data_IF_462138281071
#
_entry.id   IF_462138281071
#
_cell.length_a   1.000
_cell.length_b   1.000
_cell.length_c   1.000
_cell.angle_alpha   90.00
_cell.angle_beta   90.00
_cell.angle_gamma   90.00
#
_symmetry.space_group_name_H-M   'P 1'
#
loop_
_entity.id
_entity.type
_entity.pdbx_description
1 polymer ?
#
# COMPACT_ATOMS: atom_id res chain seq x y z
N UNK A 1 23.92 9.41 9.87
CA UNK A 1 23.17 7.81 10.10
C UNK A 1 22.54 7.71 8.30
N UNK A 2 23.55 7.58 7.20
CA UNK A 2 22.89 7.01 6.20
C UNK A 2 21.86 5.80 5.59
N UNK A 3 20.43 5.95 5.63
CA UNK A 3 19.64 5.14 5.47
C UNK A 3 19.13 4.57 4.61
N UNK A 4 20.12 4.71 3.11
CA UNK A 4 19.85 3.99 2.39
C UNK A 4 20.19 2.55 2.05
N UNK A 5 18.80 1.96 2.74
CA UNK A 5 18.88 0.56 2.60
C UNK A 5 18.20 0.63 1.05
N UNK A 6 18.77 0.16 -0.03
CA UNK A 6 18.29 0.41 -1.17
C UNK A 6 17.63 -1.12 -1.76
N UNK A 7 16.66 -1.28 -0.71
CA UNK A 7 15.48 -2.65 -0.85
C UNK A 7 14.40 -1.90 -0.91
N UNK A 8 13.74 -3.38 -1.69
CA UNK A 8 12.44 -2.39 -2.48
C UNK A 8 11.36 -1.99 -1.33
N UNK A 9 11.44 -2.67 0.10
CA UNK A 9 10.71 -1.95 1.06
C UNK A 9 10.43 -0.95 0.95
N UNK A 10 11.95 -0.39 1.47
CA UNK A 10 12.21 1.23 1.77
C UNK A 10 11.97 2.08 0.24
N UNK A 11 12.07 1.43 -0.66
CA UNK A 11 11.63 1.92 -1.86
C UNK A 11 10.33 2.14 -2.27
N UNK A 12 9.18 1.23 -1.85
CA UNK A 12 8.09 1.31 -1.77
C UNK A 12 7.36 2.03 -1.03
N UNK A 13 8.15 2.22 0.27
CA UNK A 13 7.61 3.59 1.63
C UNK A 13 7.84 4.31 0.95
N UNK A 14 9.18 4.94 0.19
CA UNK A 14 9.19 6.09 -0.40
C UNK A 14 8.54 7.00 -1.35
N UNK A 15 7.98 5.56 -2.21
CA UNK A 15 7.35 5.81 -3.41
C UNK A 15 5.82 6.49 -2.86
N UNK A 16 5.40 5.37 -1.91
CA UNK A 16 4.01 5.75 -1.48
C UNK A 16 3.83 6.58 -0.50
N UNK A 17 4.96 7.49 -0.01
CA UNK A 17 5.45 8.45 1.10
C UNK A 17 5.15 10.09 -0.25
N UNK A 18 5.38 9.81 -1.28
CA UNK A 18 5.49 10.74 -1.97
C UNK A 18 6.58 11.86 -2.10
N UNK A 19 7.55 10.81 -1.74
CA UNK A 19 9.13 11.36 -1.48
C UNK A 19 9.65 11.84 -0.42
N UNK A 20 8.71 11.67 0.65
CA UNK A 20 9.08 12.19 1.93
C UNK A 20 10.35 11.51 2.42
N UNK A 21 11.58 12.06 2.80
CA UNK A 21 12.90 12.02 2.85
C UNK A 21 12.44 11.32 4.47
N UNK A 22 12.19 12.08 5.47
CA UNK A 22 12.00 11.62 6.73
C UNK A 22 10.90 10.29 7.16
N UNK A 23 10.41 9.67 6.43
CA UNK A 23 8.58 8.91 6.94
C UNK A 23 9.12 7.90 6.41
N UNK A 24 9.41 7.11 7.13
CA UNK A 24 10.10 5.45 7.40
C UNK A 24 8.30 4.80 7.31
N UNK A 25 7.48 4.77 7.03
CA UNK A 25 6.04 4.51 7.22
C UNK A 25 5.49 4.98 6.27
N UNK A 26 4.17 4.11 6.11
CA UNK A 26 3.45 4.27 5.30
C UNK A 26 1.62 4.51 5.79
N UNK A 27 0.43 5.50 5.39
CA UNK A 27 -1.01 5.06 6.38
C UNK A 27 -1.72 4.98 5.30
N UNK A 28 -3.22 4.59 5.72
CA UNK A 28 -3.82 4.44 4.37
C UNK A 28 -3.92 4.99 3.03
N UNK A 29 -4.04 6.09 3.94
CA UNK A 29 -4.41 7.24 2.78
C UNK A 29 -3.39 7.49 1.73
N UNK A 30 -2.05 6.75 2.03
CA UNK A 30 -1.15 6.88 0.97
C UNK A 30 -1.10 5.28 -0.36
N UNK A 31 -1.84 3.96 -0.05
CA UNK A 31 -2.01 3.45 -0.21
C UNK A 31 -3.61 3.40 -1.64
N UNK A 32 -4.07 4.71 -1.66
CA UNK A 32 -5.34 5.03 -2.38
C UNK A 32 -4.85 4.83 -3.87
N UNK A 33 -3.59 5.93 -4.06
CA UNK A 33 -3.26 5.71 -6.01
C UNK A 33 -2.83 4.78 -6.19
N UNK A 34 -2.32 4.18 -5.48
CA UNK A 34 -2.19 2.37 -5.91
C UNK A 34 -2.98 1.03 -6.24
N UNK A 35 -3.50 1.48 -5.26
CA UNK A 35 -4.93 0.72 -5.43
C UNK A 35 -6.04 0.86 -6.25
N UNK A 36 -6.06 2.69 -6.43
CA UNK A 36 -7.02 2.83 -7.53
C UNK A 36 -6.11 2.32 -8.84
N UNK A 37 -5.25 2.97 -9.12
CA UNK A 37 -4.28 2.37 -10.38
C UNK A 37 -4.55 0.87 -10.85
N UNK A 38 -4.60 -0.17 -9.42
CA UNK A 38 -4.78 -1.54 -10.11
C UNK A 38 -6.01 -1.79 -10.40
N UNK A 39 -6.89 -1.24 -9.66
CA UNK A 39 -8.45 -1.32 -9.97
C UNK A 39 -8.95 -0.39 -11.80
N UNK A 40 -8.16 0.38 -11.83
CA UNK A 40 -8.40 0.64 -13.57
C UNK A 40 -7.36 0.23 -14.43
N UNK A 41 -6.44 -0.60 -13.96
CA UNK A 41 -5.96 -1.12 -15.11
C UNK A 41 -5.81 -2.93 -15.16
N UNK A 42 -6.12 -3.61 -14.16
CA UNK A 42 -7.11 -5.15 -13.83
C UNK A 42 -8.10 -5.35 -14.84
N UNK A 43 -8.01 -6.15 -15.68
CA UNK A 43 -9.00 -6.71 -16.83
C UNK A 43 -9.98 -7.33 -15.87
N UNK A 44 -9.70 -7.85 -15.46
CA UNK A 44 -10.93 -8.99 -14.05
C UNK A 44 -11.29 -7.46 -12.75
N UNK A 45 -10.83 -6.51 -12.95
CA UNK A 45 -11.74 -5.14 -12.26
C UNK A 45 -12.08 -3.86 -13.05
N UNK A 46 -12.53 -4.35 -14.07
CA UNK A 46 -12.86 -3.27 -15.16
C UNK A 46 -14.38 -3.04 -14.75
N UNK A 47 -15.28 -3.98 -14.57
CA UNK A 47 -16.61 -3.88 -14.29
C UNK A 47 -16.65 -3.22 -12.25
N UNK A 48 -15.99 -2.18 -12.24
CA UNK A 48 -15.77 -1.58 -10.92
C UNK A 48 -15.58 -0.46 -11.39
N UNK A 49 -15.27 -0.08 -12.49
CA UNK A 49 -15.59 1.72 -12.90
C UNK A 49 -16.37 2.04 -13.45
N UNK A 50 -17.53 1.14 -13.62
CA UNK A 50 -19.01 1.49 -14.19
C UNK A 50 -19.87 1.72 -12.93
N UNK A 51 -19.29 1.31 -11.70
CA UNK A 51 -20.57 1.29 -10.54
C UNK A 51 -19.12 1.75 -9.55
N UNK A 52 -19.25 3.29 -9.68
CA UNK A 52 -18.72 4.18 -8.98
C UNK A 52 -19.02 4.18 -7.12
N UNK A 53 -20.04 3.74 -6.33
CA UNK A 53 -20.40 3.06 -5.29
C UNK A 53 -19.44 1.80 -4.75
N UNK A 54 -19.48 0.94 -5.54
CA UNK A 54 -18.83 -0.26 -5.67
C UNK A 54 -17.07 -0.20 -5.56
N UNK A 55 -16.90 1.25 -6.41
CA UNK A 55 -15.28 1.30 -6.39
C UNK A 55 -14.81 1.75 -5.19
N UNK A 56 -15.47 2.63 -4.96
CA UNK A 56 -14.52 3.38 -3.56
C UNK A 56 -14.33 2.26 -2.53
N UNK A 57 -15.94 1.53 -1.93
CA UNK A 57 -15.91 0.66 -1.12
C UNK A 57 -14.99 -0.10 -1.59
N UNK A 58 -14.32 -0.68 -2.67
CA UNK A 58 -13.42 -2.06 -3.36
C UNK A 58 -11.67 -1.37 -2.71
N UNK A 59 -11.95 -0.48 -2.97
CA UNK A 59 -10.52 0.47 -2.34
C UNK A 59 -10.23 0.48 -1.60
N UNK A 60 -11.08 1.13 -0.18
CA UNK A 60 -11.18 0.48 1.12
C UNK A 60 -10.75 -0.47 1.88
N UNK A 61 -11.68 -1.26 0.99
CA UNK A 61 -11.55 -2.67 1.07
C UNK A 61 -10.31 -3.55 1.76
N UNK A 62 -9.48 -3.38 0.61
CA UNK A 62 -8.51 -3.50 -0.19
C UNK A 62 -7.28 -3.02 1.09
N UNK A 63 -7.46 -1.71 0.98
CA UNK A 63 -6.59 -0.77 1.96
C UNK A 63 -6.65 -1.51 3.58
N UNK A 64 -8.29 -2.13 3.92
CA UNK A 64 -7.87 -2.49 5.27
C UNK A 64 -8.08 -3.89 5.12
N UNK A 65 -7.77 -4.63 4.20
CA UNK A 65 -7.10 -5.85 4.76
C UNK A 65 -5.51 -6.07 4.40
N UNK A 66 -4.93 -5.15 3.41
CA UNK A 66 -3.89 -4.97 3.84
C UNK A 66 -2.92 -4.17 5.27
N UNK A 67 -3.32 -3.16 5.66
CA UNK A 67 -3.53 -2.86 7.16
C UNK A 67 -3.42 -4.23 8.42
N UNK A 68 -4.95 -5.32 7.99
CA UNK A 68 -5.33 -5.98 9.22
C UNK A 68 -3.68 -7.28 9.12
N UNK A 69 -3.24 -7.25 7.11
CA UNK A 69 -2.21 -8.46 7.36
C UNK A 69 -0.97 -7.79 7.61
N UNK A 70 -0.63 -6.49 7.28
CA UNK A 70 0.55 -6.37 7.60
C UNK A 70 0.96 -5.22 8.94
N UNK A 71 -0.13 -4.30 9.31
CA UNK A 71 0.06 -3.76 10.75
C UNK A 71 0.13 -4.07 11.91
N UNK A 72 1.13 -5.32 11.96
CA UNK A 72 0.61 -5.78 13.68
C UNK A 72 0.70 -5.15 14.93
N UNK A 73 1.26 -3.83 14.61
CA UNK A 73 1.60 -3.24 16.00
C UNK A 73 0.47 -2.49 15.77
N UNK A 74 -0.83 -2.48 15.01
CA UNK A 74 -2.00 -1.72 15.30
C UNK A 74 -1.78 -0.46 15.71
N UNK A 75 -0.88 0.41 15.16
CA UNK A 75 -0.56 1.75 14.83
C UNK A 75 -1.02 2.31 14.13
N UNK A 76 -1.72 1.64 12.97
CA UNK A 76 -2.21 2.59 11.69
C UNK A 76 -0.99 3.13 11.14
N UNK A 77 0.30 2.72 11.25
CA UNK A 77 1.23 3.26 10.18
C UNK A 77 2.12 1.76 9.73
N UNK A 78 2.20 1.33 8.25
CA UNK A 78 3.01 0.05 8.04
C UNK A 78 4.32 0.98 8.31
N UNK A 79 5.36 0.11 9.02
CA UNK A 79 7.10 0.44 9.26
C UNK A 79 7.74 -0.65 7.75
N UNK A 80 9.14 0.13 7.60
CA UNK A 80 9.84 -0.82 6.74
C UNK A 80 9.64 -2.04 7.15
N UNK A 81 9.69 -2.51 8.76
CA UNK A 81 10.07 -3.84 9.06
C UNK A 81 8.95 -4.26 9.10
N UNK A 82 7.57 -3.97 9.27
CA UNK A 82 6.01 -4.60 8.82
C UNK A 82 6.23 -5.17 8.01
N UNK A 83 6.50 -4.36 6.89
CA UNK A 83 6.58 -4.34 5.39
C UNK A 83 7.64 -5.91 4.88
N UNK A 84 8.67 -5.72 5.30
CA UNK A 84 9.95 -7.23 4.93
C UNK A 84 9.65 -8.32 5.76
N UNK A 85 8.29 -8.19 6.87
CA UNK A 85 7.46 -9.36 6.96
C UNK A 85 6.45 -9.92 6.77
N UNK A 86 6.13 -9.20 6.35
CA UNK A 86 4.81 -9.52 5.12
C UNK A 86 5.32 -10.05 3.82
N UNK A 87 4.10 -10.34 3.23
CA UNK A 87 4.08 -11.31 1.53
C UNK A 87 3.29 -10.21 0.84
N UNK A 88 3.18 -8.73 1.08
CA UNK A 88 2.65 -7.93 0.06
C UNK A 88 3.95 -7.67 -0.83
N UNK A 89 5.11 -7.81 -1.14
CA UNK A 89 6.27 -7.24 -2.18
C UNK A 89 6.44 -8.96 -2.60
N UNK A 90 5.95 -10.17 -2.13
CA UNK A 90 6.66 -11.11 -3.18
C UNK A 90 5.64 -11.38 -4.11
N UNK A 91 6.50 -11.73 -5.20
CA UNK A 91 5.47 -11.67 -6.57
C UNK A 91 5.94 -13.31 -6.35
N UNK A 92 4.64 -13.91 -6.32
CA UNK A 92 4.47 -15.85 -6.88
C UNK A 92 4.09 -16.12 -7.89
#
# INVERSE_FOLDING_TARGET
MNVYCHEAASRFVYILSRGQRFRSYIVPEDLVPMVQDVVDTHPGLAFLKEATEFHSRYVHTVIARIFYSVNRSWSGKITIAELKRSDLLEVR
#
